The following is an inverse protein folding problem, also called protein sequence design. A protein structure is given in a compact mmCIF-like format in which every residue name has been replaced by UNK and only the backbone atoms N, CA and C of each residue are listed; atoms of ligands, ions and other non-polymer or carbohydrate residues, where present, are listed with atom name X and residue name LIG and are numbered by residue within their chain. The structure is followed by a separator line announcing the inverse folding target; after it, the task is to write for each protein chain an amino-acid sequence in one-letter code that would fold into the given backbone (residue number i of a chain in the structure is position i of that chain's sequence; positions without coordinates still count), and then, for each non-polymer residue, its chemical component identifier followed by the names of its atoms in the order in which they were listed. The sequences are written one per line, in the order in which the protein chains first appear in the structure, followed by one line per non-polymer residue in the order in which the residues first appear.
data_IF_902309046783
#
_entry.id   IF_902309046783
#
_cell.length_a   1.000
_cell.length_b   1.000
_cell.length_c   1.000
_cell.angle_alpha   90.00
_cell.angle_beta   90.00
_cell.angle_gamma   90.00
#
_symmetry.space_group_name_H-M   'P 1'
#
loop_
_entity.id
_entity.type
_entity.pdbx_description
1 polymer ?
#
# COMPACT_ATOMS: atom_id res chain seq x y z
N UNK A 1 -20.45 4.87 3.54
CA UNK A 1 -21.75 4.60 3.05
C UNK A 1 -22.52 5.82 3.06
N UNK A 2 -22.65 6.71 4.26
CA UNK A 2 -23.59 8.07 3.52
C UNK A 2 -23.28 8.66 2.42
N UNK A 3 -21.71 8.81 1.58
CA UNK A 3 -21.42 8.98 0.03
C UNK A 3 -22.26 8.45 -0.92
N UNK A 4 -23.24 7.75 -0.83
CA UNK A 4 -23.60 6.75 -2.23
C UNK A 4 -23.09 4.93 -2.24
N UNK A 5 -22.40 4.82 -1.54
CA UNK A 5 -21.14 3.75 -2.05
C UNK A 5 -22.57 2.65 -2.60
N UNK A 6 -21.80 1.97 -3.66
CA UNK A 6 -22.25 0.86 -4.58
C UNK A 6 -21.86 -0.18 -3.65
N UNK A 7 -20.31 -0.41 -3.75
CA UNK A 7 -19.84 -1.69 -2.98
C UNK A 7 -18.97 -1.01 -1.59
N UNK A 8 -19.06 -1.78 -0.17
CA UNK A 8 -18.50 -1.30 0.33
C UNK A 8 -17.64 -2.55 1.10
N UNK A 9 -16.33 -2.53 1.16
CA UNK A 9 -15.41 -3.51 1.95
C UNK A 9 -15.12 -2.98 3.72
N UNK A 10 -14.81 -3.82 4.13
CA UNK A 10 -14.91 -3.74 5.66
C UNK A 10 -13.78 -4.61 5.54
N UNK A 11 -12.30 -4.05 6.51
CA UNK A 11 -11.31 -4.66 6.44
C UNK A 11 -11.70 -5.90 8.12
N UNK A 12 -11.03 -6.42 8.20
CA UNK A 12 -10.85 -7.32 9.78
C UNK A 12 -10.18 -6.54 10.54
N UNK A 13 -10.44 -6.44 11.95
CA UNK A 13 -9.45 -5.50 12.68
C UNK A 13 -8.35 -6.12 12.95
N UNK A 14 -7.85 -6.94 13.20
CA UNK A 14 -6.37 -7.83 12.77
C UNK A 14 -5.84 -7.65 11.89
N UNK A 15 -6.37 -6.84 10.65
CA UNK A 15 -5.76 -7.08 9.26
C UNK A 15 -4.65 -6.50 8.69
N UNK A 16 -4.19 -5.21 10.11
CA UNK A 16 -3.11 -4.45 9.61
C UNK A 16 -1.70 -5.63 10.43
N UNK A 17 -2.18 -6.44 11.31
CA UNK A 17 -0.90 -6.88 11.76
C UNK A 17 -1.19 -8.89 11.52
N UNK A 18 -1.92 -9.52 11.11
CA UNK A 18 -1.91 -10.94 10.88
C UNK A 18 -3.15 -11.34 9.88
N UNK A 19 -3.30 -11.97 9.31
CA UNK A 19 -4.16 -12.88 8.39
C UNK A 19 -5.69 -13.03 9.58
N UNK A 20 -6.86 -12.82 8.98
CA UNK A 20 -7.85 -12.54 9.76
C UNK A 20 -8.77 -13.85 10.18
N UNK A 21 -8.74 -13.99 11.90
CA UNK A 21 -9.41 -14.90 12.19
C UNK A 21 -10.54 -15.08 11.54
N UNK A 22 -11.63 -16.34 11.99
CA UNK A 22 -13.20 -16.60 12.11
C UNK A 22 -13.81 -15.69 12.58
N UNK A 23 -13.46 -14.87 14.05
CA UNK A 23 -14.07 -13.75 14.39
C UNK A 23 -14.08 -12.55 14.39
N UNK A 24 -12.84 -11.99 13.87
CA UNK A 24 -12.64 -10.75 13.37
C UNK A 24 -13.24 -10.74 11.74
N UNK A 25 -12.92 -11.48 11.06
CA UNK A 25 -14.07 -12.00 9.60
C UNK A 25 -15.41 -11.65 9.49
N UNK A 26 -16.09 -12.16 10.93
CA UNK A 26 -17.31 -12.25 11.21
C UNK A 26 -18.00 -10.78 11.47
N UNK A 27 -16.97 -10.42 12.15
CA UNK A 27 -16.95 -8.92 12.82
C UNK A 27 -17.14 -7.94 11.13
N UNK A 28 -16.08 -7.79 10.65
CA UNK A 28 -16.30 -7.29 9.45
C UNK A 28 -17.11 -7.47 8.60
N UNK A 29 -17.27 -8.71 7.92
CA UNK A 29 -18.92 -8.86 7.37
C UNK A 29 -20.41 -8.36 7.78
N UNK A 30 -20.27 -8.52 9.75
CA UNK A 30 -21.67 -8.19 9.87
C UNK A 30 -21.85 -6.66 10.25
N UNK A 31 -20.43 -6.06 10.03
CA UNK A 31 -20.99 -4.48 9.73
C UNK A 31 -21.34 -4.17 9.06
N UNK A 32 -20.90 -4.44 7.65
CA UNK A 32 -21.48 -4.14 6.61
C UNK A 32 -23.41 -4.82 6.66
N UNK A 33 -23.92 -6.07 7.27
CA UNK A 33 -25.29 -6.30 7.32
C UNK A 33 -25.76 -5.46 7.79
N UNK A 34 -25.25 -4.63 9.37
CA UNK A 34 -26.08 -3.96 10.28
C UNK A 34 -26.04 -2.81 9.11
N UNK A 35 -25.07 -2.49 8.94
CA UNK A 35 -25.45 -0.88 8.13
C UNK A 35 -26.63 -0.89 6.96
N UNK A 36 -26.33 -2.29 6.24
CA UNK A 36 -27.70 -2.80 4.94
C UNK A 36 -29.00 -2.68 5.60
N UNK A 37 -29.04 -3.42 6.70
CA UNK A 37 -30.48 -3.87 7.64
C UNK A 37 -31.00 -3.43 8.06
N UNK A 38 -30.21 -2.68 9.27
CA UNK A 38 -30.63 -2.24 10.48
C UNK A 38 -30.66 -0.45 10.19
N UNK A 39 -29.74 -0.07 9.78
CA UNK A 39 -29.72 1.52 10.02
C UNK A 39 -30.86 2.54 8.40
N UNK A 40 -31.15 1.68 7.93
CA UNK A 40 -32.25 2.52 6.89
C UNK A 40 -31.64 3.09 5.82
N UNK A 41 -30.16 3.20 5.49
CA UNK A 41 -29.13 3.94 4.88
C UNK A 41 -29.64 3.51 3.25
N UNK A 42 -30.15 2.30 3.42
CA UNK A 42 -30.79 1.88 1.55
C UNK A 42 -31.85 2.25 1.23
N UNK A 43 -32.87 3.14 1.91
CA UNK A 43 -33.85 3.70 1.68
C UNK A 43 -33.86 4.85 1.16
N UNK A 44 -32.77 5.76 1.16
CA UNK A 44 -32.45 7.06 0.83
C UNK A 44 -31.57 6.99 -0.57
N UNK A 45 -31.60 8.07 -1.27
CA UNK A 45 -30.59 8.38 -2.60
C UNK A 45 -29.92 9.67 -1.68
N UNK A 46 -28.51 9.68 -2.01
CA UNK A 46 -28.03 11.14 -1.40
C UNK A 46 -28.37 11.83 -0.56
N UNK A 47 -28.31 11.03 0.62
CA UNK A 47 -28.50 11.26 2.07
C UNK A 47 -28.25 12.80 2.63
N UNK A 48 -26.93 12.82 2.32
CA UNK A 48 -26.14 14.32 1.75
C UNK A 48 -26.69 15.40 1.33
N UNK A 49 -27.02 15.04 0.16
CA UNK A 49 -27.19 15.85 -1.26
C UNK A 49 -28.18 17.36 -0.57
N UNK A 50 -27.70 18.21 -0.78
CA UNK A 50 -27.89 19.79 -0.35
C UNK A 50 -27.89 20.37 0.47
N UNK A 51 -27.09 19.71 1.40
CA UNK A 51 -26.51 20.41 2.10
C UNK A 51 -25.42 21.11 1.59
N UNK A 52 -25.13 22.54 2.32
CA UNK A 52 -24.23 23.65 1.84
C UNK A 52 -22.76 23.55 2.18
N UNK A 53 -22.80 22.91 3.29
CA UNK A 53 -21.37 22.37 3.81
C UNK A 53 -20.64 21.19 2.87
N UNK A 54 -21.56 20.37 2.35
CA UNK A 54 -21.25 19.16 1.53
C UNK A 54 -21.05 19.46 0.62
N UNK A 55 -21.76 20.03 -0.36
CA UNK A 55 -21.83 20.70 -1.34
C UNK A 55 -20.46 21.42 -2.27
N UNK A 56 -20.11 22.44 -1.16
CA UNK A 56 -18.89 23.42 -0.73
C UNK A 56 -17.85 22.55 -0.74
N UNK A 57 -17.81 21.51 -0.08
CA UNK A 57 -16.49 20.63 0.05
C UNK A 57 -16.35 19.66 -0.68
N UNK A 58 -17.15 19.55 -1.83
CA UNK A 58 -17.24 18.33 -2.97
C UNK A 58 -16.58 19.38 -3.55
N UNK A 59 -17.29 20.76 -4.15
CA UNK A 59 -16.69 20.99 -4.96
C UNK A 59 -15.09 21.76 -5.49
N UNK A 60 -14.89 22.21 -3.57
CA UNK A 60 -13.37 22.02 -3.39
C UNK A 60 -12.17 21.04 -3.03
N UNK A 61 -12.72 19.75 -3.51
CA UNK A 61 -12.53 18.29 -3.51
C UNK A 61 -12.25 18.03 -5.36
N UNK A 62 -13.18 18.60 -5.67
CA UNK A 62 -12.77 17.98 -7.33
C UNK A 62 -11.84 19.28 -7.91
N UNK A 63 -11.99 20.56 -7.68
CA UNK A 63 -11.03 21.47 -7.81
C UNK A 63 -9.69 21.25 -7.38
N UNK A 64 -9.26 20.55 -6.33
CA UNK A 64 -7.87 20.35 -5.86
C UNK A 64 -7.78 18.99 -6.66
N UNK A 65 -8.87 18.07 -7.34
CA UNK A 65 -8.03 16.58 -7.29
C UNK A 65 -8.06 17.09 -9.08
N UNK A 66 -8.69 17.83 -9.71
CA UNK A 66 -8.07 18.32 -11.15
C UNK A 66 -6.79 19.40 -11.40
N UNK A 67 -6.87 20.09 -10.74
CA UNK A 67 -5.19 20.37 -10.53
C UNK A 67 -4.02 19.56 -10.28
N UNK A 68 -4.51 18.37 -9.15
CA UNK A 68 -3.19 17.24 -9.36
C UNK A 68 -3.36 16.65 -10.78
N UNK A 69 -4.53 16.63 -11.37
CA UNK A 69 -4.40 15.43 -12.50
C UNK A 69 -3.99 16.22 -14.13
N UNK A 70 -4.09 17.84 -13.73
CA UNK A 70 -3.25 18.42 -14.85
C UNK A 70 -1.72 18.69 -14.44
N UNK A 71 -1.33 18.74 -12.99
CA UNK A 71 -0.23 18.49 -13.48
C UNK A 71 0.57 17.45 -13.72
N UNK A 72 -0.11 15.83 -13.06
CA UNK A 72 0.35 14.57 -13.82
C UNK A 72 0.41 14.66 -15.14
N UNK A 73 -0.75 15.19 -16.19
CA UNK A 73 -0.81 15.42 -17.61
C UNK A 73 0.49 16.08 -17.85
N UNK A 74 0.89 17.35 -17.26
CA UNK A 74 2.23 18.25 -17.76
C UNK A 74 3.34 17.53 -17.60
N UNK A 75 3.25 16.66 -17.50
CA UNK A 75 4.51 15.36 -17.03
C UNK A 75 4.74 14.62 -18.25
N UNK A 76 3.52 14.53 -18.64
CA UNK A 76 3.32 13.37 -19.60
C UNK A 76 2.96 12.08 -19.50
N UNK A 77 1.71 12.14 -18.42
CA UNK A 77 1.05 10.75 -17.89
C UNK A 77 1.97 10.49 -16.64
N UNK A 78 0.44 9.40 -15.68
CA UNK A 78 0.71 9.01 -14.86
C UNK A 78 2.56 8.45 -14.78
N UNK A 79 2.88 7.57 -15.82
CA UNK A 79 3.95 6.64 -15.80
C UNK A 79 5.04 7.29 -15.38
N UNK A 80 5.00 9.11 -16.19
CA UNK A 80 6.55 10.21 -16.00
C UNK A 80 6.19 10.48 -14.58
N UNK A 81 5.24 10.76 -14.08
CA UNK A 81 4.78 10.83 -12.49
C UNK A 81 5.04 10.34 -11.82
N UNK A 82 4.76 9.38 -11.59
CA UNK A 82 5.70 7.75 -10.51
C UNK A 82 7.17 8.04 -11.19
N UNK A 83 7.68 7.99 -11.90
CA UNK A 83 9.55 7.69 -12.71
C UNK A 83 10.46 9.07 -12.05
N UNK A 84 9.39 10.29 -11.94
CA UNK A 84 9.75 11.77 -11.53
C UNK A 84 9.60 11.48 -9.50
N UNK A 85 9.10 10.40 -9.10
CA UNK A 85 8.59 10.28 -7.23
C UNK A 85 7.76 11.38 -7.20
N UNK A 86 6.77 12.29 -7.67
CA UNK A 86 5.68 13.13 -7.19
C UNK A 86 4.65 12.59 -6.80
N UNK A 87 4.41 11.45 -7.02
CA UNK A 87 3.18 10.57 -5.97
C UNK A 87 3.49 10.59 -4.43
N UNK A 88 4.99 9.89 -5.01
CA UNK A 88 5.55 9.53 -3.79
C UNK A 88 5.74 10.83 -2.60
N UNK A 89 6.33 11.81 -2.74
CA UNK A 89 6.28 13.00 -2.23
C UNK A 89 5.37 13.79 -1.57
N UNK A 90 4.18 13.57 -2.48
CA UNK A 90 3.00 13.88 -1.88
C UNK A 90 2.21 13.45 -1.15
N UNK A 91 2.65 12.04 -1.23
CA UNK A 91 1.95 11.20 0.04
C UNK A 91 2.45 11.50 1.32
N UNK A 92 4.08 11.35 1.20
CA UNK A 92 5.03 11.63 2.37
C UNK A 92 5.25 13.07 3.13
N UNK A 93 4.88 13.58 2.63
CA UNK A 93 4.52 15.25 2.31
C UNK A 93 2.87 15.36 3.63
N UNK A 94 2.01 14.45 2.78
CA UNK A 94 0.88 14.65 3.45
C UNK A 94 1.32 13.90 5.00
N UNK A 95 1.65 12.82 5.01
CA UNK A 95 1.55 11.92 5.97
C UNK A 95 2.68 12.59 7.18
N UNK A 96 3.87 13.05 6.99
CA UNK A 96 4.50 13.04 8.01
C UNK A 96 4.04 14.97 8.84
N UNK A 97 2.77 15.98 7.90
CA UNK A 97 2.34 16.72 8.34
C UNK A 97 1.30 16.13 9.37
N UNK A 98 0.23 15.51 8.92
CA UNK A 98 -0.38 14.52 9.57
C UNK A 98 -0.47 13.94 10.82
N UNK A 99 1.33 13.56 10.73
CA UNK A 99 1.62 12.72 12.20
C UNK A 99 2.01 13.83 13.21
N UNK A 100 2.64 15.28 12.77
CA UNK A 100 2.84 15.94 13.45
C UNK A 100 1.85 16.39 14.36
N UNK A 101 0.77 16.89 13.65
CA UNK A 101 -0.79 17.02 14.06
C UNK A 101 -1.48 15.90 15.37
N UNK A 102 -1.32 14.76 14.86
CA UNK A 102 -1.26 13.42 15.73
C UNK A 102 -0.67 14.19 16.97
N UNK A 103 0.80 13.64 16.86
CA UNK A 103 1.75 13.84 17.79
C UNK A 103 1.55 15.20 19.07
N UNK A 104 0.88 16.74 18.54
CA UNK A 104 0.68 17.85 19.41
C UNK A 104 -0.45 17.52 19.89
N UNK A 105 -1.63 16.21 19.25
CA UNK A 105 -2.83 15.95 19.82
C UNK A 105 -3.65 17.02 19.13
N UNK A 106 -3.51 17.98 17.68
CA UNK A 106 -4.41 18.42 17.39
C UNK A 106 -5.36 17.92 16.35
N UNK A 107 -4.60 16.38 15.83
CA UNK A 107 -5.38 15.29 15.91
C UNK A 107 -5.91 14.40 16.68
N UNK A 108 -7.15 14.00 16.90
CA UNK A 108 -7.32 12.95 17.80
C UNK A 108 -8.02 11.75 17.65
N UNK A 109 -6.94 10.42 17.61
CA UNK A 109 -7.22 9.41 16.91
C UNK A 109 -7.63 8.71 18.44
N UNK A 110 -9.05 8.21 18.44
CA UNK A 110 -9.54 7.46 19.89
C UNK A 110 -8.59 5.98 19.90
N UNK A 111 -7.81 5.29 21.25
CA UNK A 111 -7.27 4.79 21.78
C UNK A 111 -5.86 4.95 20.96
N UNK A 112 -5.54 6.06 20.53
CA UNK A 112 -3.98 5.94 20.09
C UNK A 112 -3.19 6.73 20.54
N UNK A 113 -3.61 8.65 20.95
CA UNK A 113 -3.40 9.42 21.22
C UNK A 113 -4.08 10.25 22.66
N UNK A 114 -5.66 9.89 22.15
CA UNK A 114 -6.42 9.56 23.42
C UNK A 114 -7.41 8.97 24.06
N UNK A 115 -8.12 9.01 25.05
CA UNK A 115 -8.44 8.03 25.77
C UNK A 115 -8.29 6.63 25.20
N UNK A 116 -6.78 6.37 25.71
CA UNK A 116 -6.12 4.85 25.88
C UNK A 116 -6.69 4.40 27.23
N UNK A 117 -6.72 2.84 26.99
CA UNK A 117 -6.57 1.73 28.05
C UNK A 117 -5.45 1.78 28.56
N UNK A 118 -5.39 1.15 30.11
CA UNK A 118 -4.33 1.03 30.65
C UNK A 118 -3.56 0.30 30.40
N UNK A 119 -4.16 -0.90 30.10
CA UNK A 119 -4.27 -2.59 29.86
C UNK A 119 -4.71 -2.44 28.99
N UNK A 120 -4.65 -3.52 27.43
CA UNK A 120 -5.42 -3.60 26.79
C UNK A 120 -5.08 -5.85 26.13
N UNK A 121 -6.33 -6.06 26.29
CA UNK A 121 -6.35 -7.61 26.00
C UNK A 121 -5.44 -7.75 24.96
N UNK A 122 -4.69 -9.09 24.54
CA UNK A 122 -4.25 -9.87 23.66
C UNK A 122 -5.27 -10.44 22.84
N UNK A 123 -4.84 -9.47 21.17
CA UNK A 123 -5.76 -9.96 19.86
C UNK A 123 -5.03 -11.41 19.89
N UNK A 124 -6.17 -12.26 19.44
CA UNK A 124 -5.45 -13.86 18.94
C UNK A 124 -5.48 -13.66 17.98
N UNK A 125 -4.26 -13.78 17.01
CA UNK A 125 -3.76 -13.24 15.53
C UNK A 125 -3.47 -15.02 14.88
N UNK A 126 -3.92 -14.95 13.69
CA UNK A 126 -3.64 -15.95 12.84
C UNK A 126 -2.34 -15.70 11.74
N UNK A 127 -1.10 -16.57 12.96
CA UNK A 127 -0.07 -16.44 12.20
C UNK A 127 -0.02 -17.56 10.93
N UNK A 128 0.96 -17.33 9.99
CA UNK A 128 1.27 -18.91 9.11
C UNK A 128 2.65 -19.13 9.64
N UNK A 129 2.46 -20.21 9.29
CA UNK A 129 4.28 -20.86 9.41
C UNK A 129 4.37 -20.76 7.98
N UNK A 130 5.31 -19.89 8.10
CA UNK A 130 6.05 -19.14 6.47
C UNK A 130 7.01 -20.14 6.23
N UNK A 131 7.84 -20.88 6.90
CA UNK A 131 8.65 -21.89 6.87
C UNK A 131 7.92 -22.85 6.37
N UNK A 132 6.97 -23.81 7.08
CA UNK A 132 6.34 -24.71 6.76
C UNK A 132 5.56 -24.62 5.05
N UNK A 133 4.86 -23.16 4.71
CA UNK A 133 4.53 -22.77 3.51
C UNK A 133 5.12 -22.33 2.36
N UNK A 134 6.51 -22.28 2.43
CA UNK A 134 7.67 -22.37 1.63
C UNK A 134 8.65 -23.64 1.38
N UNK A 135 8.63 -24.46 2.30
CA UNK A 135 8.62 -25.94 2.18
C UNK A 135 7.97 -26.59 1.33
N UNK A 136 6.69 -26.65 1.33
CA UNK A 136 5.61 -27.11 0.56
C UNK A 136 5.51 -26.30 -0.68
N UNK A 137 5.77 -25.30 -1.17
CA UNK A 137 5.83 -24.77 -2.33
C UNK A 137 6.94 -25.10 -3.24
N UNK A 138 8.18 -25.08 -2.04
CA UNK A 138 9.60 -26.02 -2.92
C UNK A 138 9.12 -27.33 -3.64
N UNK A 139 8.76 -27.96 -2.74
CA UNK A 139 8.28 -29.29 -2.87
C UNK A 139 6.98 -29.61 -4.23
N UNK A 140 6.36 -28.76 -3.87
CA UNK A 140 5.59 -28.86 -5.71
C UNK A 140 5.93 -28.32 -6.77
N UNK A 141 7.04 -27.14 -6.57
CA UNK A 141 7.86 -26.60 -7.52
C UNK A 141 8.57 -27.86 -8.51
N UNK A 142 9.49 -28.47 -7.22
CA UNK A 142 10.15 -29.47 -7.71
C UNK A 142 9.65 -30.65 -8.35
N UNK A 143 8.70 -30.78 -7.83
CA UNK A 143 7.70 -31.83 -8.87
C UNK A 143 7.21 -31.71 -10.33
N UNK A 144 6.65 -30.66 -9.87
CA UNK A 144 6.02 -29.97 -11.42
C UNK A 144 7.54 -29.82 -12.31
N UNK A 145 8.34 -29.12 -11.90
CA UNK A 145 9.41 -29.67 -13.45
C UNK A 145 10.27 -30.86 -13.15
N UNK A 146 9.89 -31.83 -12.52
CA UNK A 146 10.54 -33.19 -12.73
C UNK A 146 9.43 -34.05 -13.67
N UNK A 147 8.29 -33.29 -13.49
CA UNK A 147 6.97 -34.01 -14.41
C UNK A 147 6.61 -33.80 -15.72
N UNK A 148 6.86 -32.52 -16.11
CA UNK A 148 7.39 -31.86 -17.26
C UNK A 148 8.20 -32.04 -18.36
N UNK A 149 7.80 -32.29 -19.80
CA UNK A 149 8.39 -31.95 -20.63
C UNK A 149 8.89 -30.78 -21.20
N UNK A 150 10.23 -30.97 -20.40
CA UNK A 150 11.36 -29.59 -20.33
C UNK A 150 11.92 -29.20 -21.91
N UNK A 151 11.50 -29.82 -22.79
CA UNK A 151 12.06 -29.53 -24.23
C UNK A 151 11.09 -28.19 -24.42
N UNK A 152 9.49 -28.82 -24.08
CA UNK A 152 8.70 -27.76 -25.32
C UNK A 152 8.23 -26.79 -23.82
N UNK A 153 8.71 -26.69 -22.63
CA UNK A 153 9.08 -26.19 -21.82
C UNK A 153 9.80 -24.62 -22.04
N UNK A 154 10.65 -25.21 -22.30
CA UNK A 154 12.25 -23.92 -22.93
C UNK A 154 12.09 -23.57 -24.34
N UNK A 155 11.17 -24.23 -25.27
CA UNK A 155 10.83 -23.55 -26.24
C UNK A 155 9.59 -22.72 -26.64
N UNK A 156 8.74 -22.91 -25.28
CA UNK A 156 7.84 -22.00 -24.84
C UNK A 156 7.94 -20.55 -24.38
N UNK A 157 9.52 -20.94 -23.17
CA UNK A 157 9.90 -19.64 -22.69
C UNK A 157 10.80 -19.06 -23.82
N UNK A 158 11.33 -19.23 -24.75
CA UNK A 158 12.01 -18.85 -26.18
C UNK A 158 11.03 -18.10 -26.44
N UNK A 159 10.17 -18.46 -26.92
CA UNK A 159 9.19 -17.87 -27.58
C UNK A 159 8.18 -16.73 -27.36
N UNK A 160 7.98 -16.72 -25.51
CA UNK A 160 8.04 -15.73 -25.16
C UNK A 160 9.20 -14.07 -25.00
N UNK A 161 10.38 -15.03 -24.86
CA UNK A 161 11.80 -13.98 -25.00
C UNK A 161 11.32 -13.14 -26.17
N UNK A 162 11.29 -13.98 -27.54
CA UNK A 162 11.11 -13.32 -28.59
C UNK A 162 10.37 -12.39 -29.38
N UNK A 163 9.38 -13.06 -28.49
CA UNK A 163 7.95 -12.25 -28.69
C UNK A 163 7.50 -11.21 -28.43
N UNK A 164 8.61 -10.54 -26.90
CA UNK A 164 8.46 -9.43 -26.26
C UNK A 164 9.67 -9.09 -26.92
N UNK A 165 10.69 -9.24 -27.77
CA UNK A 165 11.23 -8.37 -28.50
C UNK A 165 10.98 -7.60 -29.41
N UNK A 166 10.00 -8.28 -30.06
CA UNK A 166 9.10 -7.74 -31.51
C UNK A 166 7.59 -7.48 -31.08
N UNK A 167 7.45 -7.29 -29.83
CA UNK A 167 6.13 -6.55 -29.37
C UNK A 167 5.06 -7.27 -29.45
N UNK A 168 4.78 -8.84 -29.98
CA UNK A 168 4.29 -10.02 -29.82
C UNK A 168 2.82 -9.86 -28.41
N UNK A 169 1.79 -10.80 -28.88
CA UNK A 169 0.80 -10.43 -27.93
C UNK A 169 1.52 -11.78 -26.71
N UNK A 170 2.53 -11.06 -25.86
CA UNK A 170 2.75 -11.69 -24.77
C UNK A 170 1.71 -12.67 -23.64
N UNK A 171 0.56 -12.07 -24.06
CA UNK A 171 -0.05 -13.10 -22.85
C UNK A 171 -0.30 -14.35 -23.10
N UNK A 172 -1.03 -14.36 -24.92
CA UNK A 172 -1.02 -15.87 -25.79
C UNK A 172 0.30 -16.46 -24.79
N UNK A 173 1.76 -15.78 -25.80
CA UNK A 173 2.94 -16.89 -25.22
C UNK A 173 3.08 -17.11 -24.12
N UNK A 174 2.47 -16.14 -22.93
CA UNK A 174 2.62 -16.78 -21.67
C UNK A 174 2.07 -18.10 -21.14
N UNK A 175 0.67 -17.92 -21.36
CA UNK A 175 -0.13 -19.05 -21.74
C UNK A 175 0.56 -20.32 -22.20
N UNK A 176 1.01 -20.13 -23.15
CA UNK A 176 1.52 -21.58 -23.91
C UNK A 176 2.48 -22.05 -22.87
N UNK A 177 3.42 -21.26 -22.30
CA UNK A 177 4.58 -21.30 -21.91
C UNK A 177 3.96 -22.14 -20.43
N UNK A 178 3.03 -21.40 -19.71
CA UNK A 178 2.12 -22.10 -18.71
C UNK A 178 1.52 -23.13 -18.84
N UNK A 179 1.06 -23.62 -19.81
CA UNK A 179 0.65 -24.86 -20.76
C UNK A 179 1.45 -26.17 -20.74
N UNK A 180 2.90 -25.47 -20.92
CA UNK A 180 3.94 -25.88 -21.08
C UNK A 180 4.85 -26.80 -19.20
N UNK A 181 3.58 -26.42 -18.79
CA UNK A 181 4.64 -26.05 -17.03
C UNK A 181 5.45 -25.35 -16.16
N UNK A 182 5.59 -24.21 -17.18
CA UNK A 182 6.50 -23.04 -17.13
C UNK A 182 5.64 -23.24 -15.45
N UNK A 183 6.47 -22.44 -14.72
CA UNK A 183 6.20 -21.79 -13.51
C UNK A 183 6.26 -20.29 -13.42
N UNK A 184 5.68 -19.62 -12.99
CA UNK A 184 5.71 -18.12 -12.66
C UNK A 184 7.08 -16.85 -12.74
N UNK A 185 7.93 -17.72 -11.90
CA UNK A 185 8.99 -17.10 -11.75
C UNK A 185 9.38 -17.13 -13.54
N UNK A 186 10.26 -18.59 -14.47
CA UNK A 186 10.52 -18.55 -15.81
C UNK A 186 9.75 -17.86 -16.27
N UNK A 187 8.80 -17.62 -16.61
CA UNK A 187 7.96 -16.96 -17.34
C UNK A 187 8.40 -15.82 -17.31
N UNK A 188 8.03 -14.89 -16.00
CA UNK A 188 8.91 -13.36 -15.09
C UNK A 188 10.08 -12.95 -15.84
N UNK A 189 11.04 -14.26 -15.51
CA UNK A 189 12.87 -14.14 -16.14
C UNK A 189 12.86 -13.94 -17.84
N UNK A 190 11.63 -14.71 -18.39
CA UNK A 190 11.84 -14.71 -19.90
C UNK A 190 11.42 -13.14 -20.44
N UNK A 191 10.33 -12.72 -19.53
CA UNK A 191 10.39 -11.13 -19.61
C UNK A 191 11.33 -10.35 -19.96
N UNK A 192 11.38 -10.45 -18.50
CA UNK A 192 12.40 -9.72 -17.58
C UNK A 192 14.23 -9.31 -18.46
N UNK A 193 14.40 -10.67 -19.00
CA UNK A 193 15.98 -11.04 -19.78
C UNK A 193 15.65 -9.40 -20.97
N UNK A 194 14.62 -9.19 -21.65
CA UNK A 194 13.96 -8.33 -22.77
C UNK A 194 13.80 -6.94 -22.25
N UNK A 195 12.82 -7.05 -21.24
CA UNK A 195 12.32 -5.61 -20.62
C UNK A 195 13.54 -4.81 -19.15
N UNK A 196 14.21 -5.57 -18.55
CA UNK A 196 14.46 -5.43 -17.13
C UNK A 196 13.55 -5.24 -16.25
N UNK A 197 14.40 -5.31 -14.81
CA UNK A 197 13.53 -5.11 -13.58
C UNK A 197 13.07 -3.77 -13.80
N UNK A 198 12.28 -3.20 -13.38
CA UNK A 198 11.45 -1.40 -13.10
C UNK A 198 12.20 -1.06 -11.69
N UNK A 199 12.94 -0.53 -12.24
CA UNK A 199 13.35 0.23 -10.58
C UNK A 199 13.39 1.77 -10.60
N UNK A 200 12.59 2.25 -9.46
CA UNK A 200 12.65 3.88 -8.96
C UNK A 200 13.91 3.99 -8.48
N UNK A 201 14.07 5.64 -8.83
CA UNK A 201 15.21 6.02 -7.55
C UNK A 201 14.35 6.77 -6.65
N UNK A 202 14.18 6.58 -4.86
CA UNK A 202 13.62 7.68 -4.50
C UNK A 202 14.14 8.85 -4.26
N UNK A 203 13.39 9.31 -4.08
CA UNK A 203 13.31 10.70 -3.73
C UNK A 203 13.51 11.21 -2.27
N UNK A 204 14.65 11.12 -1.81
CA UNK A 204 14.32 11.88 -0.05
C UNK A 204 13.49 12.79 0.05
N UNK A 205 12.37 13.02 1.27
CA UNK A 205 12.12 14.06 1.55
C UNK A 205 12.71 14.35 2.81
N UNK A 206 13.05 15.51 2.97
CA UNK A 206 13.50 15.93 4.47
C UNK A 206 13.40 17.24 5.24
N UNK A 207 13.25 16.76 6.58
CA UNK A 207 12.77 17.64 7.35
C UNK A 207 11.34 18.36 7.37
N UNK A 208 10.67 17.84 6.84
CA UNK A 208 9.33 18.32 7.17
C UNK A 208 8.30 18.00 8.57
N UNK A 209 8.67 16.85 9.22
CA UNK A 209 8.19 16.64 10.33
C UNK A 209 9.13 17.55 11.19
N UNK A 210 10.13 17.87 10.94
CA UNK A 210 10.86 18.53 11.99
C UNK A 210 10.44 20.21 11.94
N UNK A 211 10.40 20.62 10.77
CA UNK A 211 9.43 21.83 10.34
C UNK A 211 8.43 22.13 11.01
N UNK A 212 7.47 21.46 11.32
CA UNK A 212 6.07 20.72 11.87
C UNK A 212 6.31 21.17 13.40
N UNK A 213 7.83 21.02 14.15
CA UNK A 213 7.63 21.08 15.44
C UNK A 213 8.60 22.16 15.46
N UNK A 214 8.82 23.08 14.94
CA UNK A 214 10.18 23.98 15.12
C UNK A 214 9.94 25.10 16.28
N UNK A 215 9.05 25.27 16.59
CA UNK A 215 8.98 26.17 17.81
C UNK A 215 8.14 25.02 19.28
N UNK A 216 8.05 24.24 19.06
CA UNK A 216 8.11 22.92 20.26
C UNK A 216 9.47 22.51 21.23
N UNK A 217 9.10 23.10 22.37
CA UNK A 217 10.33 23.07 23.27
C UNK A 217 11.09 21.26 23.28
N UNK A 218 10.05 20.57 23.33
CA UNK A 218 10.44 19.61 23.70
C UNK A 218 11.45 18.61 22.35
N UNK A 219 10.81 19.30 21.07
CA UNK A 219 11.51 19.17 19.91
C UNK A 219 12.75 19.56 19.96
N UNK A 220 13.31 21.25 20.28
CA UNK A 220 14.66 21.67 21.01
C UNK A 220 15.46 20.78 22.13
N UNK A 221 14.77 20.12 22.78
CA UNK A 221 15.47 18.96 23.64
C UNK A 221 16.21 18.00 23.43
N UNK A 222 15.38 17.49 22.06
CA UNK A 222 15.73 16.37 21.13
C UNK A 222 16.96 16.72 20.55
N UNK A 223 16.78 17.78 19.75
CA UNK A 223 18.20 18.48 19.29
C UNK A 223 19.25 18.12 19.71
N UNK A 224 19.15 19.11 21.18
CA UNK A 224 19.92 18.89 22.03
C UNK A 224 20.78 18.09 22.23
N UNK A 225 19.70 16.79 22.70
CA UNK A 225 20.18 15.49 23.13
C UNK A 225 21.17 14.85 22.03
N UNK A 226 20.36 14.77 20.77
CA UNK A 226 21.21 14.44 19.43
C UNK A 226 22.64 15.24 19.15
N UNK A 227 22.81 16.59 19.25
CA UNK A 227 23.93 16.70 19.48
C UNK A 227 24.78 16.56 20.74
N UNK A 228 24.60 16.82 21.77
CA UNK A 228 25.27 16.01 22.75
C UNK A 228 26.18 14.49 22.26
N UNK A 229 24.95 13.78 22.01
CA UNK A 229 25.42 12.62 21.75
C UNK A 229 26.73 12.59 20.26
N UNK A 230 26.64 13.72 19.51
CA UNK A 230 27.30 13.88 18.20
C UNK A 230 28.73 14.03 18.47
N UNK A 231 28.54 15.33 19.29
CA UNK A 231 30.05 15.59 20.03
C UNK A 231 30.82 14.49 20.94
N UNK A 232 30.12 13.53 21.30
CA UNK A 232 30.93 12.55 22.16
C UNK A 232 30.94 11.35 21.21
N UNK A 233 30.50 11.18 20.46
CA UNK A 233 30.63 10.30 19.19
C UNK A 233 31.75 10.93 17.97
N UNK A 234 31.61 12.05 17.77
CA UNK A 234 32.47 12.40 16.80
C UNK A 234 31.84 12.40 15.22
N UNK A 235 30.75 12.05 15.72
CA UNK A 235 29.82 11.53 14.25
C UNK A 235 28.16 11.61 14.57
N UNK A 236 27.45 11.88 13.65
CA UNK A 236 25.64 11.67 13.61
C UNK A 236 25.19 10.77 14.02
N UNK A 237 24.35 10.50 15.21
CA UNK A 237 23.78 8.69 15.37
C UNK A 237 22.78 8.62 14.43
N UNK A 238 23.28 7.18 14.30
CA UNK A 238 22.48 6.32 13.44
C UNK A 238 21.51 5.45 13.92
N UNK A 239 20.06 5.35 13.65
CA UNK A 239 19.62 4.41 14.01
C UNK A 239 19.85 3.13 12.97
N UNK A 240 19.66 1.69 13.27
CA UNK A 240 20.04 0.69 12.60
C UNK A 240 18.53 0.03 12.31
#
# INVERSE_FOLDING_TARGET
TLGGTQSLHTNALDEAIALPTDFSARIARNTQIVLAEESGITKVVDPLGGSYYVEALTAELVDQAWKIIGEVDALGGMTKAVASGMPKRLIEEAAAARQARVDKGEDVIVGVNKYKLGTEDQLDTLEVDNDFVRQGQIARLAKTRAARDESACQEALKALTEGARVNENLLALAVNAARARATLGEISDAMEAVFGRYATTPVPVKGIYGSAHEFDKRWAQVLDGVQAVERRLGRKPKLL
#
